data_IF_969217579360
#
_entry.id   IF_969217579360
#
_cell.length_a   1.000
_cell.length_b   1.000
_cell.length_c   1.000
_cell.angle_alpha   90.00
_cell.angle_beta   90.00
_cell.angle_gamma   90.00
#
_symmetry.space_group_name_H-M   'P 1'
#
loop_
_entity.id
_entity.type
_entity.pdbx_description
1 polymer ?
#
# COMPACT_ATOMS: atom_id res chain seq x y z
N UNK A 1 52.14 35.99 23.34
CA UNK A 1 52.32 34.62 22.85
C UNK A 1 52.65 33.55 23.92
N UNK A 2 51.94 32.33 24.31
CA UNK A 2 52.16 31.48 25.29
C UNK A 2 51.08 31.44 26.66
N UNK A 3 50.20 30.74 26.74
CA UNK A 3 49.63 29.47 26.70
C UNK A 3 48.37 28.77 27.33
N UNK A 4 47.55 28.57 27.15
CA UNK A 4 47.10 28.06 27.90
C UNK A 4 46.09 26.09 27.40
N UNK A 5 47.00 25.61 27.62
CA UNK A 5 46.05 24.07 27.33
C UNK A 5 44.72 23.99 28.18
N UNK A 6 43.62 23.47 28.30
CA UNK A 6 43.10 22.98 28.80
C UNK A 6 42.50 21.61 28.50
N UNK A 7 43.29 20.73 30.00
CA UNK A 7 43.23 19.17 30.02
C UNK A 7 41.34 18.92 29.79
N UNK A 8 41.52 17.63 28.88
CA UNK A 8 39.99 17.41 28.78
C UNK A 8 40.05 16.12 29.22
N UNK A 9 40.13 16.20 30.46
CA UNK A 9 39.55 14.85 31.10
C UNK A 9 38.80 13.81 30.88
N UNK A 10 39.23 12.49 31.04
CA UNK A 10 38.49 10.89 30.80
C UNK A 10 37.22 11.28 31.00
N UNK A 11 36.47 10.99 30.08
CA UNK A 11 35.23 10.50 29.78
C UNK A 11 35.04 9.23 29.56
N UNK A 12 34.79 8.22 30.26
CA UNK A 12 34.92 6.62 29.93
C UNK A 12 33.20 6.44 28.58
N UNK A 13 33.74 6.22 27.81
CA UNK A 13 32.84 5.74 26.84
C UNK A 13 31.76 4.92 27.33
N UNK A 14 30.54 5.86 26.96
CA UNK A 14 29.04 5.19 26.83
C UNK A 14 28.77 3.79 26.30
N UNK A 15 28.93 3.20 26.33
CA UNK A 15 28.72 1.72 25.27
C UNK A 15 27.81 1.99 24.22
N UNK A 16 27.72 2.25 23.29
CA UNK A 16 26.88 2.41 22.35
C UNK A 16 26.17 1.41 22.55
N UNK A 17 24.64 1.83 23.25
CA UNK A 17 23.42 0.91 22.75
C UNK A 17 22.88 0.47 21.43
N UNK A 18 23.75 -0.58 20.58
CA UNK A 18 23.56 -0.93 19.88
C UNK A 18 21.85 -0.99 20.14
N UNK A 19 20.80 -1.11 19.44
CA UNK A 19 19.70 -1.48 19.18
C UNK A 19 19.93 -3.14 18.62
N UNK A 20 19.86 -3.64 19.71
CA UNK A 20 19.59 -5.65 19.32
C UNK A 20 18.46 -5.64 18.37
N UNK A 21 18.38 -5.13 17.86
CA UNK A 21 17.69 -5.83 16.67
C UNK A 21 17.86 -7.14 16.67
N UNK A 22 17.38 -7.79 17.65
CA UNK A 22 16.99 -9.36 18.01
C UNK A 22 16.05 -9.50 16.36
N UNK A 23 16.51 -9.85 15.74
CA UNK A 23 16.81 -10.45 14.26
C UNK A 23 15.82 -11.92 14.51
N UNK A 24 14.44 -11.38 15.58
CA UNK A 24 13.28 -12.70 15.57
C UNK A 24 13.67 -13.44 14.17
N UNK A 25 14.52 -14.38 14.60
CA UNK A 25 15.40 -15.07 12.85
C UNK A 25 13.54 -16.27 12.75
N UNK A 26 12.23 -15.72 11.67
CA UNK A 26 11.29 -16.04 11.03
C UNK A 26 11.79 -16.86 11.13
N UNK A 27 10.94 -18.10 11.45
CA UNK A 27 11.38 -19.83 11.27
C UNK A 27 10.99 -19.84 10.04
N UNK A 28 11.99 -20.31 9.02
CA UNK A 28 11.81 -20.83 7.70
C UNK A 28 11.39 -19.99 6.30
N UNK A 29 12.84 -19.45 5.75
CA UNK A 29 12.51 -19.33 4.34
C UNK A 29 11.73 -18.24 3.55
N UNK A 30 11.10 -17.23 4.70
CA UNK A 30 10.19 -16.78 3.62
C UNK A 30 11.10 -14.88 4.03
N UNK A 31 11.48 -14.27 3.05
CA UNK A 31 12.49 -13.41 3.43
C UNK A 31 10.99 -11.84 3.65
N UNK A 32 10.90 -11.48 4.32
CA UNK A 32 9.93 -10.24 4.98
C UNK A 32 10.10 -8.80 3.96
N UNK A 33 11.18 -8.68 3.68
CA UNK A 33 11.23 -7.51 2.30
C UNK A 33 10.81 -8.16 1.19
N UNK A 34 11.30 -8.98 0.75
CA UNK A 34 10.51 -9.83 -0.61
C UNK A 34 8.86 -10.04 -0.31
N UNK A 35 8.14 -10.21 0.68
CA UNK A 35 6.57 -9.80 0.82
C UNK A 35 6.27 -8.39 0.91
N UNK A 36 7.19 -7.79 1.72
CA UNK A 36 6.75 -6.73 1.30
C UNK A 36 7.21 -5.94 0.10
N UNK A 37 7.69 -6.12 -0.53
CA UNK A 37 7.79 -5.55 -1.94
C UNK A 37 6.45 -6.19 -2.95
N UNK A 38 6.67 -7.42 -2.73
CA UNK A 38 5.42 -8.31 -3.44
C UNK A 38 4.18 -7.22 -2.81
N UNK A 39 3.44 -7.38 -1.30
CA UNK A 39 2.68 -6.21 -1.30
C UNK A 39 2.33 -5.40 -2.34
N UNK A 40 3.43 -4.34 -2.41
CA UNK A 40 4.10 -3.08 -3.10
C UNK A 40 3.35 -2.89 -4.60
N UNK A 41 4.10 -4.04 -4.94
CA UNK A 41 3.54 -4.78 -6.32
C UNK A 41 2.07 -4.87 -6.69
N UNK A 42 1.66 -6.06 -5.46
CA UNK A 42 -0.07 -6.00 -5.91
C UNK A 42 -0.66 -4.97 -5.66
N UNK A 43 -0.71 -4.06 -4.85
CA UNK A 43 -1.28 -2.86 -4.55
C UNK A 43 -1.20 -1.89 -5.42
N UNK A 44 0.31 -1.51 -6.30
CA UNK A 44 0.22 -1.08 -7.44
C UNK A 44 -0.34 -1.39 -8.48
N UNK A 45 -0.55 -2.99 -8.74
CA UNK A 45 -1.25 -3.21 -9.87
C UNK A 45 -2.80 -3.08 -9.52
N UNK A 46 -3.63 -2.95 -8.44
CA UNK A 46 -4.83 -2.58 -8.15
C UNK A 46 -5.34 -1.48 -8.68
N UNK A 47 -4.10 -0.52 -7.81
CA UNK A 47 -4.42 0.84 -8.64
C UNK A 47 -4.68 1.22 -10.10
N UNK A 48 -3.44 0.29 -10.87
CA UNK A 48 -3.30 0.34 -12.08
C UNK A 48 -4.78 -0.21 -12.99
N UNK A 49 -5.37 -0.85 -12.07
CA UNK A 49 -6.71 -1.82 -12.59
C UNK A 49 -7.98 -0.86 -12.39
N UNK A 50 -8.03 -0.35 -11.34
CA UNK A 50 -9.03 0.78 -10.65
C UNK A 50 -8.74 2.00 -11.95
N UNK A 51 -7.71 2.67 -12.44
CA UNK A 51 -7.81 3.48 -13.50
C UNK A 51 -8.14 2.95 -14.58
N UNK A 52 -7.71 1.76 -15.13
CA UNK A 52 -8.25 1.41 -16.10
C UNK A 52 -9.93 1.37 -15.97
N UNK A 53 -10.47 0.96 -14.95
CA UNK A 53 -11.67 0.71 -14.89
C UNK A 53 -12.45 1.95 -14.89
N UNK A 54 -11.95 3.33 -14.20
CA UNK A 54 -12.72 4.00 -14.23
C UNK A 54 -12.73 5.19 -15.39
N UNK A 55 -11.27 4.97 -16.33
CA UNK A 55 -11.25 5.73 -17.41
C UNK A 55 -12.26 5.31 -18.69
N UNK A 56 -12.90 4.74 -18.88
CA UNK A 56 -14.17 3.99 -19.62
C UNK A 56 -15.43 5.10 -19.19
N UNK A 57 -15.57 4.55 -18.13
CA UNK A 57 -16.78 5.43 -17.33
C UNK A 57 -16.60 6.72 -17.19
N UNK A 58 -15.59 7.58 -16.95
CA UNK A 58 -15.52 8.44 -16.94
C UNK A 58 -15.51 9.24 -18.66
N UNK A 59 -15.04 8.72 -19.60
CA UNK A 59 -15.30 9.33 -20.76
C UNK A 59 -16.50 9.00 -21.09
N UNK A 60 -17.17 7.88 -20.97
CA UNK A 60 -18.46 7.51 -21.41
C UNK A 60 -19.89 8.60 -20.83
N UNK A 61 -19.22 9.38 -19.18
CA UNK A 61 -20.04 10.24 -18.80
C UNK A 61 -19.59 11.63 -19.31
N UNK A 62 -18.68 12.06 -20.01
CA UNK A 62 -18.11 13.17 -20.42
C UNK A 62 -18.49 13.45 -22.02
N UNK A 63 -18.41 12.53 -22.68
CA UNK A 63 -19.32 12.71 -24.07
C UNK A 63 -21.09 12.70 -23.70
N UNK A 64 -21.65 12.33 -22.74
CA UNK A 64 -22.77 12.54 -22.83
C UNK A 64 -23.13 14.44 -21.75
N UNK A 65 -22.15 14.26 -21.23
CA UNK A 65 -22.33 15.76 -20.48
C UNK A 65 -21.82 16.80 -21.45
N UNK A 66 -21.71 16.65 -22.77
CA UNK A 66 -21.72 17.22 -24.00
C UNK A 66 -20.32 18.48 -24.07
N UNK A 67 -19.43 17.87 -23.08
CA UNK A 67 -18.17 18.61 -22.72
C UNK A 67 -18.30 19.75 -21.76
N UNK A 68 -19.22 19.66 -20.81
CA UNK A 68 -19.32 20.80 -19.89
C UNK A 68 -18.33 19.59 -18.67
N UNK A 69 -18.51 18.65 -18.63
CA UNK A 69 -18.07 17.76 -17.64
C UNK A 69 -15.86 18.28 -18.16
N UNK A 70 -15.48 18.52 -17.12
CA UNK A 70 -14.00 18.35 -17.22
C UNK A 70 -13.44 16.78 -16.63
N UNK A 71 -13.09 16.31 -18.08
CA UNK A 71 -12.24 14.96 -17.09
C UNK A 71 -11.63 15.07 -16.10
N UNK A 72 -11.61 14.64 -14.84
CA UNK A 72 -10.92 14.52 -13.53
C UNK A 72 -11.71 15.99 -12.63
N UNK A 73 -12.70 16.64 -13.07
CA UNK A 73 -13.28 17.54 -11.91
C UNK A 73 -14.43 16.66 -11.71
N UNK A 74 -14.47 15.76 -11.09
CA UNK A 74 -15.87 14.94 -10.22
C UNK A 74 -16.56 15.71 -9.88
N UNK A 75 -16.17 16.74 -8.48
CA UNK A 75 -16.81 17.47 -7.66
C UNK A 75 -17.98 18.27 -9.07
N UNK A 76 -17.30 18.93 -9.55
CA UNK A 76 -18.43 19.37 -10.89
C UNK A 76 -19.25 18.62 -11.53
N UNK A 77 -19.35 17.47 -11.28
CA UNK A 77 -20.46 16.16 -11.74
C UNK A 77 -21.80 17.30 -11.11
N UNK A 78 -22.57 16.88 -12.18
CA UNK A 78 -24.61 16.77 -11.96
C UNK A 78 -25.01 15.15 -11.75
N UNK A 79 -25.96 14.91 -11.35
CA UNK A 79 -26.39 13.76 -10.74
C UNK A 79 -26.47 13.29 -12.13
N UNK A 80 -26.83 13.74 -13.18
CA UNK A 80 -27.16 12.69 -14.41
C UNK A 80 -25.76 12.32 -14.79
N UNK A 81 -25.04 13.55 -14.53
CA UNK A 81 -23.28 12.60 -14.59
C UNK A 81 -22.56 11.69 -13.84
N UNK A 82 -22.94 11.31 -12.95
CA UNK A 82 -22.75 10.19 -11.79
C UNK A 82 -23.70 9.37 -12.26
N UNK A 83 -24.78 9.67 -12.19
CA UNK A 83 -25.20 7.90 -12.91
C UNK A 83 -24.65 7.41 -13.95
N UNK A 84 -24.67 8.41 -15.15
CA UNK A 84 -23.99 7.85 -16.09
C UNK A 84 -22.62 7.55 -16.14
N UNK A 85 -21.97 7.69 -15.21
CA UNK A 85 -20.83 6.73 -14.73
C UNK A 85 -21.16 5.78 -14.34
N UNK A 86 -21.96 5.56 -13.22
CA UNK A 86 -22.24 4.20 -12.43
C UNK A 86 -22.78 3.25 -13.20
N UNK A 87 -23.80 4.27 -14.62
CA UNK A 87 -24.25 2.72 -15.46
C UNK A 87 -23.24 2.54 -15.91
N UNK A 88 -21.92 2.92 -16.71
CA UNK A 88 -20.81 2.66 -17.75
C UNK A 88 -19.63 1.61 -16.72
N UNK A 89 -19.30 2.35 -15.69
CA UNK A 89 -18.74 1.36 -14.75
C UNK A 89 -19.68 0.06 -14.40
N UNK A 90 -21.05 0.03 -14.46
CA UNK A 90 -21.44 -1.01 -13.86
C UNK A 90 -21.61 -2.05 -15.30
N UNK A 91 -21.42 -1.74 -16.44
CA UNK A 91 -21.27 -2.25 -17.36
C UNK A 91 -20.06 -2.75 -17.84
N UNK A 92 -18.80 -2.65 -17.34
CA UNK A 92 -17.66 -3.07 -17.29
C UNK A 92 -17.16 -3.77 -16.18
N UNK A 93 -18.00 -4.30 -14.84
CA UNK A 93 -17.63 -4.82 -13.66
C UNK A 93 -17.39 -5.80 -13.97
N UNK A 94 -18.06 -6.58 -14.51
CA UNK A 94 -17.74 -8.04 -14.58
C UNK A 94 -16.52 -8.45 -15.12
N UNK A 95 -16.23 -7.38 -15.97
CA UNK A 95 -14.40 -7.86 -16.49
C UNK A 95 -13.41 -7.51 -15.76
N UNK A 96 -13.41 -6.58 -15.06
CA UNK A 96 -13.16 -6.21 -13.51
C UNK A 96 -13.19 -6.64 -12.28
N UNK A 97 -14.15 -6.84 -11.87
CA UNK A 97 -13.92 -7.18 -10.36
C UNK A 97 -13.76 -8.43 -9.91
N UNK A 98 -13.79 -9.80 -10.89
CA UNK A 98 -12.99 -10.85 -10.87
C UNK A 98 -11.67 -10.48 -10.46
N UNK A 99 -10.94 -9.61 -11.31
CA UNK A 99 -9.50 -9.51 -11.09
C UNK A 99 -9.44 -8.53 -9.73
N UNK A 100 -10.14 -7.45 -9.59
CA UNK A 100 -9.49 -7.03 -8.59
C UNK A 100 -9.86 -7.86 -7.16
N UNK A 101 -11.09 -8.79 -7.16
CA UNK A 101 -11.07 -9.94 -5.80
C UNK A 101 -9.66 -10.60 -5.97
N UNK A 102 -9.74 -10.75 -6.88
CA UNK A 102 -8.20 -11.98 -6.83
C UNK A 102 -7.17 -11.27 -6.15
N UNK A 103 -6.72 -10.12 -6.63
CA UNK A 103 -5.44 -8.94 -6.29
C UNK A 103 -6.03 -8.84 -4.52
N UNK A 104 -6.87 -8.45 -4.46
CA UNK A 104 -7.27 -8.22 -2.76
C UNK A 104 -6.72 -9.44 -1.94
N UNK A 105 -7.16 -10.25 -2.43
CA UNK A 105 -7.15 -11.72 -1.58
C UNK A 105 -5.75 -11.87 -1.88
N UNK A 106 -4.93 -11.60 -3.10
CA UNK A 106 -3.53 -12.17 -2.82
C UNK A 106 -2.50 -11.13 -1.59
N UNK A 107 -2.96 -9.96 -1.53
CA UNK A 107 -2.33 -8.86 -0.87
C UNK A 107 -2.83 -9.27 0.60
N UNK A 108 -4.20 -9.67 0.64
CA UNK A 108 -4.43 -10.20 2.16
C UNK A 108 -3.69 -11.39 2.48
N UNK A 109 -3.68 -12.45 1.72
CA UNK A 109 -2.45 -13.58 1.85
C UNK A 109 -1.01 -13.15 2.14
N UNK A 110 -0.68 -12.03 1.64
CA UNK A 110 1.05 -11.73 1.72
C UNK A 110 1.16 -10.83 3.23
N UNK A 111 -0.21 -10.40 3.61
CA UNK A 111 -0.13 -9.65 4.94
C UNK A 111 -0.07 -10.65 5.84
N UNK A 112 -1.02 -11.70 5.95
CA UNK A 112 -0.93 -12.62 6.66
C UNK A 112 0.12 -13.43 6.99
N UNK A 113 0.97 -13.47 5.82
CA UNK A 113 2.53 -13.95 5.90
C UNK A 113 3.68 -12.78 6.71
N UNK A 114 3.37 -11.87 5.99
CA UNK A 114 4.40 -11.34 7.23
C UNK A 114 3.72 -10.65 8.22
N UNK A 115 2.78 -10.77 8.73
CA UNK A 115 2.35 -10.80 10.15
C UNK A 115 2.05 -12.25 10.77
N UNK A 116 2.51 -13.22 10.33
CA UNK A 116 2.05 -14.57 11.69
C UNK A 116 1.66 -14.17 12.79
N UNK A 117 0.80 -13.88 13.10
CA UNK A 117 -0.19 -13.97 14.75
C UNK A 117 0.44 -14.66 15.25
N UNK A 118 1.31 -14.38 16.44
CA UNK A 118 1.68 -15.48 17.48
C UNK A 118 1.17 -16.21 17.51
N UNK A 119 1.30 -17.55 17.18
CA UNK A 119 0.54 -18.97 17.17
C UNK A 119 1.07 -19.13 18.55
N UNK A 120 -0.33 -19.35 19.10
CA UNK A 120 -0.48 -19.56 21.07
C UNK A 120 0.69 -20.65 20.94
N UNK A 121 1.99 -20.29 21.57
CA UNK A 121 2.61 -20.93 21.50
C UNK A 121 3.53 -21.10 23.16
N UNK A 122 2.40 -21.20 24.01
CA UNK A 122 2.88 -21.61 25.40
C UNK A 122 1.35 -22.79 25.77
N UNK A 123 1.23 -24.01 25.11
CA UNK A 123 1.41 -25.54 26.14
C UNK A 123 1.17 -24.66 27.45
N UNK A 124 -0.20 -26.03 27.31
CA UNK A 124 -0.32 -27.03 29.06
C UNK A 124 1.16 -27.43 29.30
N UNK A 125 1.44 -26.73 30.36
CA UNK A 125 1.93 -27.26 31.75
C UNK A 125 1.90 -27.08 33.64
#
# INVERSE_FOLDING_TARGET
MNQISPDFGSRPAAPIHTPNFSARSAPMGIDPHRIRDAILAKRAQIAALELEWSSPSERAAARAAGGAARLGERETWDRATWDRYLSAARDCQDAFMPRLRRLYGEVTRLELLADPLPTNSRRVA
#
